data_IF_065274761445
#
_entry.id   IF_065274761445
#
_cell.length_a   1.000
_cell.length_b   1.000
_cell.length_c   1.000
_cell.angle_alpha   90.00
_cell.angle_beta   90.00
_cell.angle_gamma   90.00
#
_symmetry.space_group_name_H-M   'P 1'
#
loop_
_entity.id
_entity.type
_entity.pdbx_description
1 polymer ?
#
# COMPACT_ATOMS: atom_id res chain seq x y z
N UNK A 1 -16.71 -22.75 13.99
CA UNK A 1 -15.90 -22.10 13.73
C UNK A 1 -16.89 -21.41 13.02
N UNK A 2 -16.73 -19.87 13.78
CA UNK A 2 -17.47 -18.19 13.06
C UNK A 2 -16.75 -17.81 12.07
N UNK A 3 -15.27 -18.23 11.67
CA UNK A 3 -14.40 -17.56 11.31
C UNK A 3 -15.00 -17.96 9.88
N UNK A 4 -14.84 -17.37 8.72
CA UNK A 4 -15.70 -17.73 6.96
C UNK A 4 -14.74 -19.32 6.81
N UNK A 5 -15.50 -20.14 7.04
CA UNK A 5 -15.20 -22.10 6.50
C UNK A 5 -15.00 -21.70 5.50
N UNK A 6 -15.15 -21.33 4.24
CA UNK A 6 -14.70 -21.02 3.20
C UNK A 6 -12.87 -20.72 2.68
N UNK A 7 -12.37 -19.93 4.14
CA UNK A 7 -11.37 -19.42 3.70
C UNK A 7 -10.12 -20.28 4.77
N UNK A 8 -10.61 -21.24 5.50
CA UNK A 8 -9.59 -22.32 5.86
C UNK A 8 -9.70 -23.58 5.45
N UNK A 9 -8.46 -23.58 5.16
CA UNK A 9 -8.22 -24.80 4.31
C UNK A 9 -6.83 -25.24 3.81
N UNK A 10 -5.87 -26.07 3.76
CA UNK A 10 -4.63 -26.33 3.46
C UNK A 10 -4.26 -25.86 2.03
N UNK A 11 -3.35 -25.52 1.87
CA UNK A 11 -2.61 -25.19 0.18
C UNK A 11 -1.28 -26.17 0.45
N UNK A 12 -1.35 -26.94 -0.67
CA UNK A 12 -0.61 -28.07 -1.14
C UNK A 12 0.31 -27.31 -2.38
N UNK A 13 1.91 -27.02 -1.74
CA UNK A 13 2.69 -26.77 -3.28
C UNK A 13 3.87 -27.67 -3.51
N UNK A 14 4.12 -27.93 -4.85
CA UNK A 14 4.99 -28.59 -5.59
C UNK A 14 5.87 -27.90 -6.05
N UNK A 15 6.94 -27.76 -4.99
CA UNK A 15 8.41 -27.06 -5.77
C UNK A 15 9.13 -27.18 -7.07
N UNK A 16 8.81 -28.58 -7.57
CA UNK A 16 9.21 -28.71 -8.57
C UNK A 16 8.37 -28.82 -10.19
N UNK A 17 7.15 -28.87 -9.72
CA UNK A 17 6.62 -28.94 -11.06
C UNK A 17 5.46 -27.17 -10.31
N UNK A 18 5.95 -26.41 -9.53
CA UNK A 18 4.64 -25.45 -9.45
C UNK A 18 3.48 -25.75 -9.27
N UNK A 19 3.13 -27.01 -9.00
CA UNK A 19 1.52 -26.86 -8.84
C UNK A 19 0.88 -26.95 -7.52
N UNK A 20 -0.41 -26.05 -7.64
CA UNK A 20 -0.66 -25.64 -6.27
C UNK A 20 -2.04 -26.09 -6.87
N UNK A 21 -2.59 -26.81 -5.16
CA UNK A 21 -3.99 -27.42 -4.70
C UNK A 21 -4.49 -27.00 -3.65
N UNK A 22 -5.26 -27.05 -3.56
CA UNK A 22 -6.00 -27.00 -1.90
C UNK A 22 -6.93 -27.86 -1.72
N UNK A 23 -7.47 -27.99 -0.26
CA UNK A 23 -8.10 -29.14 0.48
C UNK A 23 -8.38 -28.91 1.55
N UNK A 24 -9.51 -29.32 2.32
CA UNK A 24 -9.99 -29.23 3.83
C UNK A 24 -8.64 -28.90 4.88
N UNK A 25 -8.61 -28.77 5.94
CA UNK A 25 -7.41 -28.81 6.90
C UNK A 25 -7.02 -30.27 7.44
N UNK A 26 -5.81 -30.86 7.59
CA UNK A 26 -5.48 -31.91 7.64
C UNK A 26 -5.78 -32.92 6.32
N UNK A 27 -5.87 -32.65 5.49
CA UNK A 27 -6.24 -33.84 3.98
C UNK A 27 -4.88 -34.46 4.02
N UNK A 28 -4.64 -35.30 3.59
CA UNK A 28 -3.45 -36.32 3.22
C UNK A 28 -2.57 -35.65 2.13
N UNK A 29 -1.43 -35.60 2.78
CA UNK A 29 -0.35 -35.27 1.47
C UNK A 29 -0.08 -35.82 0.34
N UNK A 30 -0.21 -35.21 -0.53
CA UNK A 30 0.33 -35.76 -2.04
C UNK A 30 1.65 -35.80 -1.99
N UNK A 31 1.73 -36.52 -2.60
CA UNK A 31 3.46 -37.13 -2.85
C UNK A 31 4.28 -36.17 -3.54
N UNK A 32 5.32 -35.50 -3.22
CA UNK A 32 6.02 -34.64 -3.40
C UNK A 32 5.22 -33.10 -3.24
N UNK A 33 4.67 -33.17 -2.94
CA UNK A 33 4.00 -31.42 -1.97
C UNK A 33 4.66 -31.35 -0.79
N UNK A 34 3.85 -29.77 -0.87
CA UNK A 34 4.34 -29.51 0.41
C UNK A 34 2.71 -28.86 1.00
N UNK A 35 2.94 -29.40 2.26
CA UNK A 35 1.61 -28.66 3.02
C UNK A 35 1.80 -27.29 3.69
N UNK A 36 1.02 -26.23 3.58
CA UNK A 36 1.02 -25.22 4.30
C UNK A 36 -0.46 -24.78 4.79
N UNK A 37 -0.50 -24.80 6.16
CA UNK A 37 -1.46 -24.98 6.95
C UNK A 37 -1.83 -23.37 7.77
N UNK A 38 -3.17 -22.82 7.52
CA UNK A 38 -3.43 -21.50 8.05
C UNK A 38 -3.13 -21.69 9.56
N UNK A 39 -2.60 -20.41 10.19
CA UNK A 39 -1.91 -20.31 11.32
C UNK A 39 -3.06 -20.91 12.43
N UNK A 40 -2.89 -21.34 13.24
CA UNK A 40 -3.51 -21.51 14.39
C UNK A 40 -3.74 -20.61 15.49
N UNK A 41 -4.88 -20.05 15.88
CA UNK A 41 -5.46 -19.59 17.05
C UNK A 41 -4.93 -19.67 18.54
N UNK A 42 -4.64 -19.19 19.02
CA UNK A 42 -4.13 -19.58 20.72
C UNK A 42 -5.39 -18.93 21.24
N UNK A 43 -5.80 -18.20 21.29
CA UNK A 43 -7.34 -17.81 22.62
C UNK A 43 -8.57 -17.65 21.58
N UNK A 44 -9.68 -18.01 21.75
CA UNK A 44 -11.14 -17.86 21.13
C UNK A 44 -11.45 -18.48 20.47
N UNK A 45 -12.93 -18.44 20.26
CA UNK A 45 -13.98 -19.32 19.70
C UNK A 45 -13.65 -20.19 18.10
N UNK A 46 -12.34 -19.49 17.62
CA UNK A 46 -12.21 -19.84 16.05
C UNK A 46 -10.73 -20.82 16.54
N UNK A 47 -10.58 -21.99 15.22
CA UNK A 47 -9.41 -22.69 15.66
C UNK A 47 -8.17 -22.49 14.75
N UNK A 48 -8.73 -21.21 13.73
CA UNK A 48 -7.70 -21.14 12.69
C UNK A 48 -7.93 -19.50 12.10
N UNK A 49 -6.68 -18.93 11.83
CA UNK A 49 -7.02 -17.69 10.80
C UNK A 49 -7.40 -18.12 9.40
N UNK A 50 -8.00 -16.96 8.71
CA UNK A 50 -8.59 -17.46 7.61
C UNK A 50 -7.40 -16.89 6.21
N UNK A 51 -7.08 -17.52 5.06
CA UNK A 51 -6.85 -17.31 3.86
C UNK A 51 -7.74 -16.02 3.66
N UNK A 52 -6.95 -14.93 2.53
CA UNK A 52 -7.37 -13.55 2.05
C UNK A 52 -8.24 -14.53 0.66
N UNK A 53 -7.44 -15.35 0.68
CA UNK A 53 -8.04 -15.47 -1.05
C UNK A 53 -8.60 -16.53 -0.80
N UNK A 54 -10.00 -17.55 -1.44
CA UNK A 54 -10.04 -18.26 -1.71
C UNK A 54 -10.04 -19.97 -2.49
N UNK A 55 -10.35 -20.98 -2.33
CA UNK A 55 -10.01 -21.77 -3.37
C UNK A 55 -9.26 -21.62 -4.62
N UNK A 56 -10.84 -21.22 -5.47
CA UNK A 56 -11.37 -20.99 -6.80
C UNK A 56 -10.19 -19.42 -7.12
N UNK A 57 -10.12 -18.69 -5.85
CA UNK A 57 -9.01 -17.79 -6.75
C UNK A 57 -7.72 -18.01 -6.86
N UNK A 58 -7.14 -19.15 -5.74
CA UNK A 58 -5.79 -19.84 -5.87
C UNK A 58 -5.83 -20.51 -6.51
N UNK A 59 -6.96 -21.20 -7.32
CA UNK A 59 -6.52 -21.88 -8.98
C UNK A 59 -6.33 -20.92 -10.03
N UNK A 60 -7.28 -19.96 -10.20
CA UNK A 60 -7.68 -19.14 -10.87
C UNK A 60 -6.76 -17.81 -11.35
N UNK A 61 -5.37 -17.35 -10.03
CA UNK A 61 -4.80 -16.48 -9.95
C UNK A 61 -3.31 -16.88 -9.37
N UNK A 62 -2.71 -18.36 -9.39
CA UNK A 62 -1.66 -19.45 -9.00
C UNK A 62 -0.76 -18.09 -9.12
N UNK A 63 -0.56 -17.32 -10.32
CA UNK A 63 0.63 -16.62 -10.88
C UNK A 63 1.26 -15.64 -10.02
N UNK A 64 0.00 -14.93 -9.15
CA UNK A 64 0.27 -13.65 -8.29
C UNK A 64 0.36 -14.17 -6.96
N UNK A 65 0.70 -15.52 -6.70
CA UNK A 65 1.33 -16.30 -5.32
C UNK A 65 2.79 -16.44 -5.30
N UNK A 66 3.46 -16.27 -4.28
CA UNK A 66 4.83 -17.15 -4.44
C UNK A 66 5.06 -17.99 -3.11
N UNK A 67 5.27 -18.99 -3.32
CA UNK A 67 5.18 -19.87 -2.08
C UNK A 67 7.35 -20.02 -1.19
N UNK A 68 7.39 -19.45 -0.36
CA UNK A 68 9.02 -18.95 -0.02
C UNK A 68 8.78 -19.86 1.42
N UNK A 69 9.98 -20.64 1.27
CA UNK A 69 10.80 -21.61 2.44
C UNK A 69 11.36 -20.10 3.41
N UNK A 70 10.49 -20.70 4.40
CA UNK A 70 11.35 -19.51 5.64
C UNK A 70 12.03 -20.44 6.88
N UNK A 71 12.47 -19.61 7.71
CA UNK A 71 12.89 -20.34 9.15
C UNK A 71 12.54 -21.66 9.59
N UNK A 72 10.61 -20.85 9.17
CA UNK A 72 9.79 -21.28 10.37
C UNK A 72 9.04 -22.41 9.31
N UNK A 73 9.33 -22.95 8.17
CA UNK A 73 8.99 -23.69 7.19
C UNK A 73 8.29 -22.87 6.16
N UNK A 74 7.15 -23.52 5.16
CA UNK A 74 6.80 -22.62 3.80
C UNK A 74 5.61 -21.73 4.13
N UNK A 75 5.74 -20.61 3.39
CA UNK A 75 4.36 -19.65 3.76
C UNK A 75 4.03 -18.85 2.00
N UNK A 76 3.31 -18.71 1.93
CA UNK A 76 2.39 -17.88 1.14
C UNK A 76 2.25 -16.52 0.93
N UNK A 77 2.75 -15.98 -0.37
CA UNK A 77 2.75 -14.27 -0.24
C UNK A 77 2.13 -14.10 -1.96
N UNK A 78 1.12 -12.79 -0.97
CA UNK A 78 0.80 -11.98 -2.57
C UNK A 78 2.08 -11.26 -3.52
N UNK A 79 2.75 -11.45 -4.83
CA UNK A 79 2.93 -10.82 -5.61
C UNK A 79 2.67 -9.49 -6.03
N UNK A 80 3.12 -8.18 -5.82
CA UNK A 80 2.62 -6.82 -5.51
C UNK A 80 3.31 -6.46 -7.32
N UNK A 81 2.81 -5.88 -8.26
CA UNK A 81 3.56 -5.82 -9.73
C UNK A 81 3.46 -4.25 -9.53
N UNK A 82 2.23 -3.83 -8.97
CA UNK A 82 2.34 -1.94 -9.05
C UNK A 82 3.06 -1.76 -7.63
N UNK A 83 4.16 -1.49 -7.99
CA UNK A 83 5.36 -0.82 -7.08
C UNK A 83 4.88 0.76 -6.95
N UNK A 84 4.70 1.39 -8.35
CA UNK A 84 5.21 2.74 -8.60
C UNK A 84 3.37 3.48 -8.75
N UNK A 85 2.73 2.92 -8.05
CA UNK A 85 1.30 3.55 -8.48
C UNK A 85 0.56 3.42 -6.90
N UNK A 86 0.72 4.47 -5.88
CA UNK A 86 -0.23 4.27 -4.97
C UNK A 86 -0.84 5.15 -4.91
N UNK A 87 -2.64 4.56 -4.67
CA UNK A 87 -3.35 5.64 -4.62
C UNK A 87 -3.50 6.45 -3.72
N UNK A 88 -4.25 7.64 -3.32
CA UNK A 88 -4.19 8.63 -2.77
C UNK A 88 -5.30 8.06 -1.63
N UNK A 89 -5.12 7.90 -0.54
CA UNK A 89 -5.88 8.09 0.67
C UNK A 89 -6.88 8.90 0.93
N UNK A 90 -8.54 8.39 1.15
CA UNK A 90 -9.24 9.33 1.73
C UNK A 90 -9.34 10.09 3.00
N UNK A 91 -8.32 9.65 3.92
CA UNK A 91 -7.46 9.83 5.00
C UNK A 91 -5.67 10.48 5.32
N UNK A 92 -5.52 11.43 5.23
CA UNK A 92 -3.86 11.70 5.38
C UNK A 92 -3.48 12.31 6.71
N UNK A 93 -2.79 11.11 7.56
CA UNK A 93 -2.75 11.40 9.08
C UNK A 93 -1.00 11.78 9.31
N UNK A 94 0.06 11.29 8.05
CA UNK A 94 1.12 11.63 8.44
C UNK A 94 1.58 12.84 8.07
N UNK A 95 0.27 13.98 7.74
CA UNK A 95 0.80 15.61 7.48
C UNK A 95 0.17 16.81 8.33
N UNK A 96 0.90 16.76 9.56
CA UNK A 96 0.59 17.66 10.80
C UNK A 96 0.40 18.90 10.27
N UNK A 97 -0.65 19.98 10.64
CA UNK A 97 -0.99 20.93 10.56
C UNK A 97 0.26 21.91 10.61
N UNK A 98 0.95 21.70 12.19
CA UNK A 98 2.36 22.33 12.57
C UNK A 98 3.15 22.73 11.38
N UNK A 99 3.26 22.01 10.64
CA UNK A 99 4.45 21.60 9.15
C UNK A 99 4.28 23.03 8.23
N UNK A 100 3.09 23.80 8.14
CA UNK A 100 2.40 24.91 7.75
C UNK A 100 3.72 25.91 8.46
N UNK A 101 3.34 25.76 9.49
CA UNK A 101 4.56 27.18 10.83
C UNK A 101 5.77 26.72 10.49
N UNK A 102 5.95 25.67 10.98
CA UNK A 102 7.54 25.02 10.69
C UNK A 102 8.65 25.57 9.03
N UNK A 103 7.37 25.67 8.02
CA UNK A 103 8.06 25.72 6.47
C UNK A 103 8.14 26.91 6.76
N UNK A 104 7.05 28.16 6.91
CA UNK A 104 7.14 29.66 7.46
C UNK A 104 8.57 30.29 8.09
N UNK A 105 8.77 29.45 9.35
CA UNK A 105 10.15 29.62 10.24
C UNK A 105 11.47 29.37 9.47
N UNK A 106 11.10 28.32 8.58
CA UNK A 106 12.41 28.09 7.64
C UNK A 106 12.72 29.54 6.83
N UNK A 107 11.93 30.04 6.48
CA UNK A 107 12.09 31.36 5.62
C UNK A 107 12.08 32.36 6.20
N UNK A 108 12.11 32.31 8.11
CA UNK A 108 11.78 33.47 8.47
C UNK A 108 10.47 34.28 8.75
N UNK A 109 9.11 33.77 7.92
CA UNK A 109 8.16 34.36 7.51
C UNK A 109 6.78 34.01 8.49
N UNK A 110 7.09 33.33 9.60
CA UNK A 110 6.31 32.93 10.55
C UNK A 110 5.38 33.83 11.41
N UNK A 111 5.57 35.14 11.15
CA UNK A 111 4.65 36.07 11.83
C UNK A 111 3.89 37.08 10.82
N UNK A 112 4.31 36.03 9.91
CA UNK A 112 3.25 37.08 8.98
C UNK A 112 1.83 36.44 8.60
N UNK A 113 2.16 34.88 8.45
CA UNK A 113 0.56 34.56 8.58
C UNK A 113 0.45 33.29 9.90
N UNK A 114 -0.69 33.59 10.07
CA UNK A 114 -1.27 33.10 11.36
C UNK A 114 -1.57 31.32 10.73
N UNK A 115 -2.56 30.70 9.61
CA UNK A 115 -2.66 29.11 9.43
C UNK A 115 -2.01 29.00 8.16
N UNK A 116 -0.90 29.27 7.73
CA UNK A 116 -0.17 28.73 6.57
C UNK A 116 -0.53 27.12 6.45
N UNK A 117 -1.00 26.71 5.27
CA UNK A 117 -1.24 24.99 4.76
C UNK A 117 0.58 24.30 4.83
N UNK A 118 0.44 22.87 5.36
CA UNK A 118 1.69 22.23 4.72
C UNK A 118 2.04 22.07 3.55
N UNK A 119 3.61 22.90 3.52
CA UNK A 119 4.07 22.67 1.54
C UNK A 119 3.78 21.57 1.04
N UNK A 120 3.95 19.72 2.24
CA UNK A 120 3.46 18.76 2.13
C UNK A 120 2.71 18.20 1.44
N UNK A 121 1.13 19.10 2.16
CA UNK A 121 0.21 18.35 2.07
C UNK A 121 -0.17 18.90 0.23
N UNK A 122 -0.01 20.16 -0.06
CA UNK A 122 -0.05 20.76 -1.23
C UNK A 122 0.82 19.92 -2.73
N UNK A 123 2.04 19.46 -1.83
CA UNK A 123 2.84 18.39 -3.19
C UNK A 123 2.62 17.47 -3.47
N UNK A 124 1.14 16.61 -2.31
CA UNK A 124 1.07 15.46 -2.34
C UNK A 124 -0.03 15.01 -3.03
N UNK A 125 -1.19 16.45 -3.10
CA UNK A 125 -2.29 16.72 -4.32
C UNK A 125 -1.85 16.80 -5.53
N UNK A 126 -0.55 17.65 -5.72
CA UNK A 126 -0.21 18.05 -7.00
C UNK A 126 0.38 16.94 -7.64
N UNK A 127 1.01 15.79 -7.08
CA UNK A 127 1.78 14.60 -7.55
C UNK A 127 0.69 13.68 -7.82
N UNK A 128 -0.36 13.78 -7.22
CA UNK A 128 -1.44 12.55 -7.42
C UNK A 128 -2.08 13.32 -8.39
N UNK A 129 -2.40 14.20 -8.56
CA UNK A 129 -3.59 14.68 -9.85
C UNK A 129 -2.45 15.40 -11.38
N UNK A 130 -1.04 15.71 -11.14
CA UNK A 130 -0.52 15.88 -12.48
C UNK A 130 1.19 15.14 -12.17
N UNK A 131 0.86 14.92 -13.55
CA UNK A 131 2.47 14.66 -13.84
C UNK A 131 3.35 15.89 -14.17
N UNK A 132 4.53 15.03 -13.73
CA UNK A 132 5.74 16.20 -14.03
C UNK A 132 5.92 16.87 -15.12
N UNK A 133 5.73 16.38 -16.31
CA UNK A 133 6.38 16.26 -17.80
C UNK A 133 5.31 17.57 -18.12
N UNK A 134 4.01 17.44 -18.21
CA UNK A 134 2.42 18.17 -18.19
C UNK A 134 2.64 19.21 -18.88
N UNK A 135 3.16 20.55 -18.59
CA UNK A 135 2.94 21.64 -18.85
C UNK A 135 2.07 22.39 -18.19
N UNK A 136 1.18 21.62 -16.90
CA UNK A 136 -0.58 22.17 -16.99
C UNK A 136 0.21 23.37 -15.67
N UNK A 137 -1.08 24.23 -15.70
CA UNK A 137 -1.43 25.15 -15.00
C UNK A 137 -1.97 25.10 -14.09
N UNK A 138 -1.65 25.73 -12.29
CA UNK A 138 -2.64 25.26 -10.94
C UNK A 138 -2.63 26.60 -10.58
N UNK A 139 -3.88 26.59 -10.58
CA UNK A 139 -4.36 28.17 -10.09
C UNK A 139 -4.89 27.97 -8.27
N UNK A 140 -4.24 28.91 -8.06
CA UNK A 140 -4.82 29.07 -6.54
C UNK A 140 -5.73 30.96 -6.14
N UNK A 141 -6.54 30.97 -6.42
CA UNK A 141 -7.30 32.30 -6.02
C UNK A 141 -7.65 32.50 -4.77
N UNK A 142 -6.86 32.25 -3.58
CA UNK A 142 -6.68 32.04 -2.22
C UNK A 142 -5.65 31.84 -1.70
N UNK A 143 -4.55 32.29 -2.23
CA UNK A 143 -3.19 32.23 -2.16
C UNK A 143 -2.81 32.19 -0.53
N UNK A 144 -3.10 32.70 0.37
CA UNK A 144 -2.75 33.39 1.59
C UNK A 144 -1.12 33.75 1.97
N UNK A 145 -0.42 32.30 2.42
CA UNK A 145 1.07 32.23 2.51
C UNK A 145 1.46 31.98 0.96
N UNK A 146 1.03 31.59 0.02
CA UNK A 146 1.25 31.33 -1.44
C UNK A 146 2.38 29.92 -1.49
N UNK A 147 1.33 29.03 -0.48
CA UNK A 147 1.79 27.67 -0.48
C UNK A 147 1.81 26.90 -1.33
N UNK A 148 0.56 26.83 -2.25
CA UNK A 148 1.22 26.42 -3.64
C UNK A 148 2.22 27.06 -4.55
N UNK A 149 1.61 28.22 -4.64
CA UNK A 149 3.32 28.47 -5.21
C UNK A 149 4.99 27.97 -4.82
N UNK A 150 4.97 27.77 -3.50
CA UNK A 150 6.14 27.30 -3.01
C UNK A 150 6.53 25.76 -3.66
N UNK A 151 4.92 24.93 -3.10
CA UNK A 151 4.77 23.71 -3.54
C UNK A 151 5.51 22.79 -5.16
N UNK A 152 4.76 23.72 -5.83
CA UNK A 152 5.29 23.73 -7.18
C UNK A 152 6.65 23.70 -7.75
N UNK A 153 6.94 24.97 -7.66
CA UNK A 153 8.84 25.13 -7.43
C UNK A 153 9.73 24.29 -6.92
N UNK A 154 9.50 23.19 -5.92
CA UNK A 154 10.03 22.69 -4.86
C UNK A 154 9.52 21.23 -6.16
N UNK A 155 8.37 20.93 -6.03
CA UNK A 155 8.15 19.97 -7.17
C UNK A 155 8.78 19.80 -8.73
N UNK A 156 8.92 20.96 -9.44
CA UNK A 156 9.45 21.43 -10.44
C UNK A 156 11.02 21.07 -10.24
N UNK A 157 11.70 21.77 -8.99
CA UNK A 157 13.02 21.14 -8.46
C UNK A 157 13.47 19.75 -8.45
N UNK A 158 12.58 19.35 -7.60
CA UNK A 158 12.93 17.91 -7.22
C UNK A 158 12.57 16.38 -8.32
N UNK A 159 11.67 16.84 -9.04
CA UNK A 159 10.98 15.95 -10.30
C UNK A 159 11.64 15.87 -12.10
N UNK A 160 12.07 17.42 -11.76
CA UNK A 160 12.60 18.69 -12.97
C UNK A 160 11.31 18.51 -13.73
N UNK A 161 9.89 18.81 -12.97
CA UNK A 161 9.02 18.89 -13.85
C UNK A 161 9.19 20.48 -14.63
N UNK A 162 7.69 20.95 -15.07
CA UNK A 162 7.58 21.96 -15.69
C UNK A 162 6.11 22.64 -15.63
N UNK A 163 5.77 22.23 -13.98
CA UNK A 163 4.45 22.87 -13.92
C UNK A 163 4.22 24.37 -13.66
N UNK A 164 3.17 24.75 -13.97
CA UNK A 164 3.09 26.07 -14.20
C UNK A 164 2.22 26.66 -12.55
N UNK A 165 1.94 27.76 -11.76
CA UNK A 165 1.38 28.31 -11.19
C UNK A 165 1.46 29.75 -11.36
#
# INVERSE_FOLDING_TARGET
EKTRKNLVFDIFYNPKTMEVKTGPVDSELHKGFIRISPKKISSGANKYYAWRWSQDKIKNEKIDLDFIETKTGWTVFTKRRDYDNTILKDIITNIATVKGSNDLAKLNLERFFDYPKPTDLVKLITKVIIKSDSNDIILDFFSGSSTTAHAVMQLNAEDGGNRKF
#
